data_IF_178610275266
#
_entry.id   IF_178610275266
#
_cell.length_a   1.000
_cell.length_b   1.000
_cell.length_c   1.000
_cell.angle_alpha   90.00
_cell.angle_beta   90.00
_cell.angle_gamma   90.00
#
_symmetry.space_group_name_H-M   'P 1'
#
loop_
_entity.id
_entity.type
_entity.pdbx_description
1 polymer ?
#
# COMPACT_ATOMS: atom_id res chain seq x y z
N UNK A 1 -12.52 -43.21 3.31
CA UNK A 1 -13.79 -42.80 3.29
C UNK A 1 -13.97 -42.03 4.12
N UNK A 2 -13.83 -40.25 3.79
CA UNK A 2 -14.16 -39.64 4.61
C UNK A 2 -15.67 -39.36 4.84
N UNK A 3 -16.33 -40.14 6.40
CA UNK A 3 -17.47 -39.69 6.66
C UNK A 3 -18.17 -38.47 6.12
N UNK A 4 -19.13 -38.45 5.63
CA UNK A 4 -20.11 -36.95 5.67
C UNK A 4 -21.23 -37.36 6.31
N UNK A 5 -21.20 -36.60 7.20
CA UNK A 5 -22.44 -36.16 8.36
C UNK A 5 -24.19 -36.36 7.17
N UNK A 6 -24.82 -37.05 7.95
CA UNK A 6 -25.84 -37.12 6.85
C UNK A 6 -26.43 -35.53 7.30
N UNK A 7 -27.30 -34.44 6.41
CA UNK A 7 -28.05 -33.39 6.83
C UNK A 7 -28.65 -33.05 7.73
N UNK A 8 -28.47 -31.73 8.50
CA UNK A 8 -29.76 -32.22 9.71
C UNK A 8 -30.22 -30.59 9.26
N UNK A 9 -31.22 -29.94 9.60
CA UNK A 9 -31.79 -29.08 9.75
C UNK A 9 -31.09 -28.13 10.59
N UNK A 10 -31.23 -29.30 11.94
CA UNK A 10 -30.47 -28.27 13.42
C UNK A 10 -29.74 -28.19 13.58
N UNK A 11 -28.24 -27.89 12.72
CA UNK A 11 -27.32 -27.65 12.56
C UNK A 11 -27.43 -26.12 11.94
N UNK A 12 -28.83 -25.49 11.66
CA UNK A 12 -29.18 -24.54 10.66
C UNK A 12 -29.78 -23.49 11.59
N UNK A 13 -29.80 -22.43 11.62
CA UNK A 13 -30.83 -20.98 11.53
C UNK A 13 -31.86 -21.20 10.72
N UNK A 14 -33.30 -21.44 10.99
CA UNK A 14 -34.24 -21.96 10.05
C UNK A 14 -35.16 -21.02 10.56
N UNK A 15 -36.29 -20.41 9.28
CA UNK A 15 -37.68 -20.34 9.62
C UNK A 15 -38.51 -21.62 9.22
N UNK A 16 -39.36 -21.84 10.06
CA UNK A 16 -40.41 -22.67 10.17
C UNK A 16 -41.68 -22.26 9.30
N UNK A 17 -41.68 -22.23 7.96
CA UNK A 17 -43.03 -22.59 6.75
C UNK A 17 -44.27 -22.84 7.45
N UNK A 18 -45.21 -21.70 7.75
CA UNK A 18 -46.69 -21.95 8.04
C UNK A 18 -47.88 -22.20 6.64
N UNK A 19 -48.83 -22.51 7.41
CA UNK A 19 -49.65 -22.86 6.24
C UNK A 19 -49.99 -21.75 6.08
N UNK A 20 -49.73 -21.31 4.68
CA UNK A 20 -50.24 -19.96 3.91
C UNK A 20 -48.65 -19.31 2.97
N UNK A 21 -47.52 -19.41 3.80
CA UNK A 21 -46.64 -18.74 3.65
C UNK A 21 -45.91 -18.45 2.11
N UNK A 22 -45.95 -17.99 1.66
CA UNK A 22 -45.35 -17.83 0.07
C UNK A 22 -43.71 -17.32 -0.12
N UNK A 23 -43.05 -17.85 -0.78
CA UNK A 23 -41.47 -17.35 -0.64
C UNK A 23 -41.55 -15.95 -0.81
N UNK A 24 -41.83 -14.76 -1.41
CA UNK A 24 -41.85 -13.75 -1.33
C UNK A 24 -42.51 -13.27 -0.41
N UNK A 25 -43.28 -13.71 0.52
CA UNK A 25 -44.20 -13.21 1.74
C UNK A 25 -43.39 -13.17 3.07
N UNK A 26 -42.62 -14.78 2.81
CA UNK A 26 -41.64 -14.86 3.95
C UNK A 26 -40.44 -14.09 3.73
N UNK A 27 -39.71 -13.71 2.42
CA UNK A 27 -38.84 -12.96 2.00
C UNK A 27 -39.15 -11.45 2.41
N UNK A 28 -39.98 -10.77 2.34
CA UNK A 28 -40.46 -9.69 2.88
C UNK A 28 -40.92 -9.72 4.50
N UNK A 29 -41.16 -10.46 5.23
CA UNK A 29 -41.58 -10.50 6.59
C UNK A 29 -40.06 -10.95 7.20
N UNK A 30 -39.09 -11.58 6.45
CA UNK A 30 -37.82 -11.35 7.14
C UNK A 30 -36.91 -10.10 6.42
N UNK A 31 -37.67 -9.23 6.08
CA UNK A 31 -36.77 -8.18 5.28
C UNK A 31 -34.96 -8.42 4.59
N UNK A 32 -35.21 -9.60 4.04
CA UNK A 32 -34.62 -10.34 3.15
C UNK A 32 -34.60 -9.68 1.59
N UNK A 33 -34.21 -9.51 0.71
CA UNK A 33 -34.34 -9.81 -0.66
C UNK A 33 -34.73 -10.89 -1.01
N UNK A 34 -35.88 -11.52 -1.99
CA UNK A 34 -36.04 -12.55 -2.21
C UNK A 34 -34.86 -13.69 -3.00
N UNK A 35 -34.08 -13.09 -3.74
CA UNK A 35 -32.87 -13.70 -3.83
C UNK A 35 -31.72 -14.15 -3.29
N UNK A 36 -31.57 -13.51 -2.22
CA UNK A 36 -30.47 -13.66 -1.04
C UNK A 36 -31.19 -14.88 -0.24
N UNK A 37 -32.26 -14.88 0.22
CA UNK A 37 -32.89 -16.33 1.07
C UNK A 37 -33.31 -17.46 -0.03
N UNK A 38 -33.53 -17.17 -1.37
CA UNK A 38 -33.16 -18.18 -2.24
C UNK A 38 -31.90 -19.20 -1.99
N UNK A 39 -31.08 -17.70 -2.57
CA UNK A 39 -29.36 -18.35 -2.86
C UNK A 39 -28.84 -18.68 -1.55
N UNK A 40 -28.94 -18.64 -0.45
CA UNK A 40 -28.34 -18.91 1.13
C UNK A 40 -28.76 -20.22 1.43
N UNK A 41 -30.48 -19.99 1.04
CA UNK A 41 -31.07 -21.74 1.29
C UNK A 41 -30.43 -22.91 0.66
N UNK A 42 -30.31 -22.77 -0.91
CA UNK A 42 -30.20 -23.24 -1.94
C UNK A 42 -28.82 -23.72 -1.75
N UNK A 43 -27.87 -22.98 -0.92
CA UNK A 43 -26.38 -23.60 -0.77
C UNK A 43 -26.22 -24.64 0.16
N UNK A 44 -26.96 -24.30 1.05
CA UNK A 44 -26.84 -25.72 2.01
C UNK A 44 -28.03 -27.02 2.40
N UNK A 45 -28.91 -26.94 1.71
CA UNK A 45 -30.41 -27.67 1.44
C UNK A 45 -29.93 -28.62 0.67
N UNK A 46 -30.34 -30.06 1.54
CA UNK A 46 -30.42 -31.07 -0.21
C UNK A 46 -31.00 -30.34 -1.36
N UNK A 47 -30.91 -31.11 -2.67
CA UNK A 47 -31.21 -31.02 -4.11
C UNK A 47 -33.10 -31.18 -3.59
N UNK A 48 -33.35 -32.05 -3.23
CA UNK A 48 -35.44 -31.90 -2.86
C UNK A 48 -35.71 -30.78 -2.58
N UNK A 49 -34.15 -29.73 -1.43
CA UNK A 49 -35.17 -28.90 -1.04
C UNK A 49 -34.96 -27.65 -1.56
N UNK A 50 -34.66 -27.67 -2.71
CA UNK A 50 -33.98 -26.04 -3.35
C UNK A 50 -35.51 -25.59 -3.65
N UNK A 51 -35.12 -24.48 -3.28
CA UNK A 51 -36.13 -23.10 -3.43
C UNK A 51 -36.29 -22.73 -5.15
N UNK A 52 -36.48 -22.82 -5.70
CA UNK A 52 -36.90 -22.60 -7.67
C UNK A 52 -38.02 -21.42 -7.43
N UNK A 53 -38.72 -21.10 -8.18
CA UNK A 53 -39.42 -20.34 -8.31
C UNK A 53 -40.51 -19.74 -7.16
N UNK A 54 -40.45 -20.91 -6.47
CA UNK A 54 -41.38 -20.70 -4.69
C UNK A 54 -41.23 -22.21 -3.61
N UNK A 55 -41.61 -21.93 -2.41
CA UNK A 55 -41.36 -22.91 -1.93
C UNK A 55 -41.61 -24.69 -2.45
N UNK A 56 -40.80 -25.03 -2.32
CA UNK A 56 -41.54 -26.85 -3.09
C UNK A 56 -42.62 -27.13 -1.65
N UNK A 57 -43.73 -28.17 -2.31
CA UNK A 57 -44.55 -28.24 -1.25
C UNK A 57 -44.19 -28.95 -0.23
N UNK A 58 -43.21 -30.47 0.04
CA UNK A 58 -42.67 -30.29 0.86
C UNK A 58 -42.00 -29.81 2.12
N UNK A 59 -41.59 -28.38 1.46
CA UNK A 59 -40.23 -27.93 2.22
C UNK A 59 -41.19 -27.25 3.84
N UNK A 60 -40.43 -27.74 4.83
CA UNK A 60 -40.67 -27.58 6.08
C UNK A 60 -39.81 -26.51 6.62
N UNK A 61 -39.09 -26.39 6.58
CA UNK A 61 -38.01 -25.23 6.89
C UNK A 61 -36.88 -24.69 5.78
N UNK A 62 -36.93 -22.71 6.04
CA UNK A 62 -36.19 -22.27 5.48
C UNK A 62 -34.69 -21.92 5.99
N UNK A 63 -33.54 -22.53 5.55
CA UNK A 63 -31.99 -22.24 6.09
C UNK A 63 -32.02 -20.65 6.21
N UNK A 64 -31.78 -20.21 7.32
CA UNK A 64 -31.85 -18.85 7.23
C UNK A 64 -29.80 -18.42 7.01
N UNK A 65 -29.43 -17.08 6.93
CA UNK A 65 -28.62 -16.49 7.06
C UNK A 65 -28.17 -16.10 8.68
N UNK A 66 -27.03 -17.02 9.31
CA UNK A 66 -27.07 -15.78 10.79
C UNK A 66 -27.23 -14.31 10.43
N UNK A 67 -27.46 -13.92 11.73
CA UNK A 67 -27.71 -12.78 11.59
C UNK A 67 -26.30 -12.01 11.43
N UNK A 68 -26.03 -11.69 10.54
CA UNK A 68 -24.21 -10.61 10.72
C UNK A 68 -24.60 -9.86 11.87
N UNK A 69 -24.10 -9.96 13.00
CA UNK A 69 -23.71 -9.51 14.42
C UNK A 69 -22.69 -8.10 13.49
N UNK A 70 -23.00 -7.09 13.30
CA UNK A 70 -22.10 -6.35 12.71
C UNK A 70 -21.77 -5.80 14.45
N UNK A 71 -20.59 -6.66 15.01
CA UNK A 71 -19.93 -6.47 16.19
C UNK A 71 -19.60 -4.27 16.13
N UNK A 72 -19.25 -3.75 17.25
CA UNK A 72 -19.16 -2.32 16.94
C UNK A 72 -17.39 -2.58 17.23
N UNK A 73 -16.78 -1.43 16.76
CA UNK A 73 -15.58 -1.68 17.13
C UNK A 73 -14.79 -1.74 18.73
N UNK A 74 -15.31 -1.17 19.43
CA UNK A 74 -14.92 -1.68 20.76
C UNK A 74 -15.31 -3.49 21.03
N UNK A 75 -16.23 -3.72 20.58
CA UNK A 75 -16.10 -5.46 20.60
C UNK A 75 -15.20 -6.12 19.88
N UNK A 76 -14.93 -5.60 18.37
CA UNK A 76 -13.57 -6.44 17.68
C UNK A 76 -12.52 -6.15 18.35
N UNK A 77 -12.08 -4.79 18.93
CA UNK A 77 -10.78 -4.71 19.36
C UNK A 77 -10.70 -5.55 20.90
N UNK A 78 -11.98 -6.21 21.36
CA UNK A 78 -11.43 -7.39 22.69
C UNK A 78 -11.37 -8.63 21.92
N UNK A 79 -11.91 -8.98 21.34
CA UNK A 79 -11.70 -10.26 19.78
C UNK A 79 -10.28 -10.23 18.57
N UNK A 80 -9.69 -9.35 18.56
CA UNK A 80 -8.56 -9.14 18.09
C UNK A 80 -7.82 -10.71 17.72
N UNK A 81 -7.55 -10.95 16.32
CA UNK A 81 -6.83 -12.37 16.37
C UNK A 81 -5.10 -12.25 16.74
N UNK A 82 -4.44 -13.24 16.78
CA UNK A 82 -3.44 -13.09 16.75
C UNK A 82 -2.68 -13.38 15.60
N UNK A 83 -1.50 -12.14 15.71
CA UNK A 83 -0.52 -12.54 14.10
C UNK A 83 -0.45 -13.90 14.29
N UNK A 84 -0.39 -14.27 12.55
CA UNK A 84 0.32 -15.56 12.24
C UNK A 84 1.32 -15.45 11.34
N UNK A 85 2.77 -15.81 11.25
CA UNK A 85 3.41 -15.84 10.39
C UNK A 85 3.60 -16.75 9.44
N UNK A 86 3.83 -15.95 8.19
CA UNK A 86 3.89 -17.10 7.19
C UNK A 86 5.52 -17.30 7.03
N UNK A 87 6.23 -16.46 7.39
CA UNK A 87 7.77 -17.00 6.59
C UNK A 87 8.99 -17.52 8.01
N UNK A 88 8.34 -17.82 9.47
CA UNK A 88 8.88 -17.82 9.89
C UNK A 88 8.75 -17.12 11.57
N UNK A 89 8.74 -17.49 12.73
CA UNK A 89 8.60 -17.01 13.77
C UNK A 89 8.87 -15.30 13.97
N UNK A 90 8.28 -14.11 14.06
CA UNK A 90 8.15 -12.88 14.19
C UNK A 90 8.81 -12.43 12.79
N UNK A 91 9.02 -13.67 11.55
CA UNK A 91 9.23 -12.72 10.35
C UNK A 91 8.26 -12.02 9.34
N UNK A 92 8.57 -10.81 8.83
CA UNK A 92 7.68 -10.19 8.16
C UNK A 92 9.00 -10.21 6.73
N UNK A 93 8.03 -10.84 5.26
CA UNK A 93 8.82 -10.78 4.55
C UNK A 93 8.63 -10.47 2.90
N UNK A 94 9.42 -10.11 1.80
CA UNK A 94 8.56 -10.00 0.86
C UNK A 94 8.57 -11.19 -0.29
N UNK A 95 8.34 -12.09 0.25
CA UNK A 95 8.40 -13.34 -0.51
C UNK A 95 6.93 -13.94 -1.30
N UNK A 96 6.08 -13.21 -0.57
CA UNK A 96 4.78 -13.62 -1.34
C UNK A 96 4.27 -12.03 -1.48
N UNK A 97 4.95 -11.30 -2.03
CA UNK A 97 4.70 -9.97 -2.23
C UNK A 97 3.87 -9.67 -3.67
N UNK A 98 3.53 -10.83 -4.59
CA UNK A 98 2.97 -11.03 -6.12
C UNK A 98 1.89 -10.28 -6.19
N UNK A 99 2.31 -8.76 -6.46
CA UNK A 99 1.15 -7.87 -6.48
C UNK A 99 1.07 -7.02 -7.74
N UNK A 100 0.06 -6.51 -7.70
CA UNK A 100 -0.27 -5.15 -8.53
C UNK A 100 -1.53 -4.53 -8.12
N UNK A 101 -0.99 -3.29 -7.35
CA UNK A 101 -1.65 -2.53 -6.60
C UNK A 101 -1.67 -1.12 -7.15
N UNK A 102 -2.96 -0.45 -6.85
CA UNK A 102 -3.14 0.92 -7.10
C UNK A 102 -3.20 1.22 -5.60
N UNK A 103 -2.31 2.39 -5.59
CA UNK A 103 -2.69 3.46 -4.53
C UNK A 103 -3.34 4.45 -4.53
N UNK A 104 -3.89 5.44 -3.80
CA UNK A 104 -4.53 6.62 -3.73
C UNK A 104 -3.22 7.06 -2.05
N UNK A 105 -2.71 8.32 -3.07
CA UNK A 105 -1.09 9.18 -2.52
C UNK A 105 -1.97 10.37 -2.19
N UNK A 106 -1.50 10.87 -0.44
CA UNK A 106 -1.85 12.19 -0.53
C UNK A 106 -0.36 12.97 0.67
N UNK A 107 0.04 14.08 -0.16
CA UNK A 107 1.01 14.61 0.76
C UNK A 107 0.92 15.97 1.44
N UNK A 108 0.71 16.18 2.57
CA UNK A 108 0.48 17.30 3.15
C UNK A 108 1.74 18.13 4.03
N UNK A 109 1.94 19.64 2.84
CA UNK A 109 3.24 19.80 3.50
C UNK A 109 2.88 21.42 3.90
N UNK A 110 3.03 21.28 5.49
CA UNK A 110 2.70 22.29 6.76
C UNK A 110 4.02 23.20 6.89
N UNK A 111 3.81 24.31 6.87
CA UNK A 111 4.80 25.59 7.13
C UNK A 111 4.31 26.84 7.38
N UNK A 112 4.39 26.94 9.16
CA UNK A 112 3.19 27.94 9.78
C UNK A 112 2.12 27.73 9.88
N UNK A 113 1.52 28.49 9.05
CA UNK A 113 0.02 28.42 8.68
C UNK A 113 -0.48 28.27 7.45
N UNK A 114 0.77 28.31 6.51
CA UNK A 114 0.45 27.40 5.33
C UNK A 114 0.37 26.06 5.09
N UNK A 115 -0.71 25.41 4.81
CA UNK A 115 -1.03 24.34 4.24
C UNK A 115 -1.21 24.17 2.84
N UNK A 116 -0.29 23.10 1.80
CA UNK A 116 -0.42 22.21 0.94
C UNK A 116 -0.52 21.43 0.57
N UNK A 117 -1.35 20.38 -0.17
CA UNK A 117 -1.69 18.93 -0.36
C UNK A 117 -1.31 19.21 -1.69
N UNK A 118 -0.86 17.82 -2.12
CA UNK A 118 -0.94 16.88 -3.36
C UNK A 118 -1.32 15.90 -3.61
N UNK A 119 -2.07 15.19 -4.29
CA UNK A 119 -2.75 14.21 -4.80
C UNK A 119 -2.30 13.42 -5.98
N UNK A 120 -2.70 11.85 -5.76
CA UNK A 120 -1.65 11.40 -6.80
C UNK A 120 -2.76 9.68 -6.62
N UNK A 121 -2.24 9.32 -8.03
CA UNK A 121 -2.48 7.49 -7.75
C UNK A 121 -1.03 6.68 -8.48
N UNK A 122 -0.63 5.71 -7.71
CA UNK A 122 0.51 5.19 -7.84
C UNK A 122 0.13 3.83 -8.19
N UNK A 123 0.79 3.38 -8.86
CA UNK A 123 0.50 1.53 -8.89
C UNK A 123 1.90 1.15 -8.52
N UNK A 124 2.03 0.05 -7.91
CA UNK A 124 2.78 -0.56 -7.40
C UNK A 124 2.80 -2.32 -7.75
N UNK A 125 4.01 -2.43 -8.63
CA UNK A 125 3.70 -3.92 -9.39
C UNK A 125 4.72 -4.90 -9.12
N UNK A 126 4.47 -6.15 -8.74
CA UNK A 126 6.10 -7.40 -8.22
C UNK A 126 6.12 -7.77 -9.69
N UNK A 127 7.41 -7.87 -9.95
CA UNK A 127 8.12 -8.07 -10.86
C UNK A 127 8.86 -9.31 -11.29
N UNK A 128 10.27 -9.33 -10.41
CA UNK A 128 11.13 -10.49 -9.98
C UNK A 128 11.21 -10.45 -8.81
N UNK A 129 12.23 -11.63 -8.17
CA UNK A 129 12.76 -12.00 -7.07
C UNK A 129 14.44 -12.49 -8.03
N UNK A 130 15.55 -11.71 -7.92
CA UNK A 130 16.96 -12.36 -7.64
C UNK A 130 17.03 -13.20 -6.67
N UNK A 131 18.22 -14.04 -6.91
CA UNK A 131 19.10 -15.53 -6.49
C UNK A 131 19.33 -14.65 -5.11
N UNK A 132 20.18 -13.51 -4.82
CA UNK A 132 20.92 -12.83 -3.91
C UNK A 132 19.42 -11.81 -2.99
N UNK A 133 17.98 -12.87 -3.31
CA UNK A 133 17.31 -11.67 -2.24
C UNK A 133 16.81 -10.58 -2.46
N UNK A 134 17.02 -9.93 -3.43
CA UNK A 134 16.09 -8.48 -3.61
C UNK A 134 15.11 -8.74 -4.37
N UNK A 135 14.27 -7.82 -4.47
CA UNK A 135 12.68 -7.70 -5.65
C UNK A 135 12.78 -6.92 -6.29
N UNK A 136 12.46 -6.65 -7.40
CA UNK A 136 12.43 -5.68 -8.45
C UNK A 136 10.99 -5.28 -8.31
N UNK A 137 10.50 -4.22 -8.45
CA UNK A 137 9.02 -3.76 -8.28
C UNK A 137 8.94 -2.19 -9.61
N UNK A 138 7.84 -2.72 -10.79
CA UNK A 138 7.08 -1.73 -11.70
C UNK A 138 6.99 -0.43 -10.42
N UNK A 139 7.08 0.80 -10.47
CA UNK A 139 6.03 1.52 -10.03
C UNK A 139 6.14 2.99 -10.86
N UNK A 140 4.64 3.29 -11.29
CA UNK A 140 4.35 4.26 -11.92
C UNK A 140 3.29 4.63 -11.56
N UNK A 141 3.17 6.14 -11.89
CA UNK A 141 2.19 7.22 -11.75
C UNK A 141 1.31 7.42 -12.83
N UNK A 142 -0.19 6.93 -12.17
CA UNK A 142 -1.28 7.36 -12.92
C UNK A 142 -1.90 8.56 -12.72
N UNK A 143 -2.49 8.96 -14.12
CA UNK A 143 -3.54 10.23 -14.17
C UNK A 143 -2.60 11.64 -13.55
N UNK A 144 -3.65 12.73 -13.47
CA UNK A 144 -3.25 13.43 -13.21
C UNK A 144 -2.61 13.80 -11.72
N UNK A 145 -1.59 14.73 -11.40
CA UNK A 145 -1.14 15.27 -9.88
C UNK A 145 -2.28 16.57 -9.72
N UNK A 146 -2.58 16.47 -8.44
CA UNK A 146 -3.63 17.70 -8.10
C UNK A 146 -2.95 18.43 -6.99
N UNK A 147 -2.58 19.62 -7.08
CA UNK A 147 -2.11 20.55 -6.22
C UNK A 147 -3.41 21.40 -5.27
N UNK A 148 -3.42 21.07 -4.12
CA UNK A 148 -4.68 21.88 -3.46
C UNK A 148 -5.84 21.83 -4.21
N UNK A 149 -6.25 20.66 -4.54
CA UNK A 149 -7.34 20.09 -4.98
C UNK A 149 -7.66 20.77 -6.61
N UNK A 150 -6.87 21.23 -7.17
CA UNK A 150 -6.36 21.64 -8.33
C UNK A 150 -5.67 21.21 -9.46
N UNK A 151 -6.22 20.38 -10.63
CA UNK A 151 -5.63 20.27 -11.81
C UNK A 151 -4.11 21.21 -11.99
N UNK A 152 -2.98 21.09 -12.34
CA UNK A 152 -2.00 21.56 -13.60
C UNK A 152 -2.90 22.63 -14.21
N UNK A 153 -2.49 24.37 -14.07
CA UNK A 153 -3.40 25.06 -15.00
C UNK A 153 -2.41 25.90 -15.51
N UNK A 154 -1.03 26.32 -15.50
CA UNK A 154 -0.44 26.90 -15.77
C UNK A 154 1.10 26.28 -16.25
N UNK A 155 1.61 26.99 -17.65
CA UNK A 155 2.49 26.91 -18.61
C UNK A 155 4.01 25.86 -17.83
N UNK A 156 4.57 26.19 -16.27
CA UNK A 156 5.47 25.52 -15.07
C UNK A 156 4.90 24.90 -15.05
N UNK A 157 3.68 24.24 -14.54
CA UNK A 157 3.13 23.12 -13.97
C UNK A 157 2.77 21.94 -15.06
N UNK A 158 2.59 22.19 -16.46
CA UNK A 158 2.73 21.03 -17.30
C UNK A 158 3.77 20.69 -17.68
N UNK A 159 4.65 21.45 -17.83
CA UNK A 159 6.47 21.34 -18.01
C UNK A 159 6.91 20.70 -16.78
N UNK A 160 6.22 20.73 -16.13
CA UNK A 160 6.75 19.86 -14.66
C UNK A 160 6.19 18.57 -14.69
N UNK A 161 4.89 18.41 -15.31
CA UNK A 161 3.95 17.11 -15.29
C UNK A 161 4.86 16.44 -16.58
N UNK A 162 5.31 17.10 -17.74
CA UNK A 162 5.51 16.19 -18.59
C UNK A 162 7.37 15.60 -17.87
N UNK A 163 8.11 16.41 -17.84
CA UNK A 163 8.80 16.00 -17.17
C UNK A 163 8.85 14.72 -15.94
N UNK A 164 8.03 14.95 -15.08
CA UNK A 164 7.86 14.10 -13.95
C UNK A 164 7.40 12.70 -14.89
N UNK A 165 6.57 12.82 -15.93
CA UNK A 165 6.00 11.75 -16.34
C UNK A 165 7.05 11.01 -17.34
N UNK A 166 7.98 11.51 -17.42
CA UNK A 166 9.46 10.82 -18.33
C UNK A 166 10.04 10.15 -17.54
N UNK A 167 10.27 10.31 -16.10
CA UNK A 167 10.77 9.05 -15.41
C UNK A 167 9.91 8.17 -14.80
N UNK A 168 8.88 7.61 -15.27
CA UNK A 168 7.79 6.99 -15.36
C UNK A 168 7.81 5.88 -16.11
N UNK A 169 7.49 4.30 -16.22
CA UNK A 169 7.68 3.59 -14.94
C UNK A 169 9.04 3.36 -14.31
N UNK A 170 9.12 3.32 -13.40
CA UNK A 170 10.36 2.93 -12.53
C UNK A 170 10.33 1.37 -12.21
N UNK A 171 11.59 1.35 -12.67
CA UNK A 171 12.24 -0.52 -12.21
C UNK A 171 12.86 -0.58 -10.65
N UNK A 172 12.54 -0.25 -9.54
CA UNK A 172 12.56 0.00 -8.40
C UNK A 172 13.31 -1.37 -7.68
N UNK A 173 14.63 -1.58 -7.44
CA UNK A 173 15.24 -2.83 -6.72
C UNK A 173 15.09 -2.28 -5.39
N UNK A 174 14.40 -3.53 -4.45
CA UNK A 174 14.27 -3.39 -3.25
C UNK A 174 15.29 -4.57 -2.20
N UNK A 175 15.60 -4.10 -1.24
CA UNK A 175 16.43 -5.17 -0.63
C UNK A 175 15.53 -6.15 0.27
N UNK A 176 15.85 -7.47 0.87
CA UNK A 176 15.47 -7.73 1.65
C UNK A 176 14.36 -7.58 2.60
N UNK A 177 15.35 -6.54 3.67
CA UNK A 177 14.15 -5.61 4.39
C UNK A 177 13.16 -4.59 3.94
N UNK A 178 13.17 -4.58 2.63
CA UNK A 178 11.85 -4.08 2.14
C UNK A 178 12.28 -2.72 1.64
N UNK A 179 13.36 -2.58 1.87
CA UNK A 179 14.21 -0.70 1.11
C UNK A 179 14.36 -0.79 -0.02
N UNK A 180 13.99 0.40 -0.49
CA UNK A 180 14.65 0.91 -2.01
C UNK A 180 16.08 1.22 -1.94
N UNK A 181 16.81 0.50 -3.12
CA UNK A 181 18.07 0.49 -2.79
C UNK A 181 18.74 0.92 -4.71
N UNK A 182 18.08 0.88 -5.54
CA UNK A 182 18.45 1.75 -6.64
C UNK A 182 17.17 1.17 -7.86
N UNK A 183 18.03 1.70 -8.92
CA UNK A 183 16.71 1.95 -10.27
C UNK A 183 17.48 1.29 -11.16
N UNK A 184 16.77 0.47 -11.76
CA UNK A 184 16.94 -0.27 -12.95
C UNK A 184 17.01 -0.61 -14.17
N UNK A 185 16.41 1.09 -14.49
CA UNK A 185 16.07 0.93 -15.74
C UNK A 185 16.53 2.31 -16.15
N UNK A 186 17.56 2.72 -15.82
CA UNK A 186 18.27 4.70 -16.20
C UNK A 186 18.02 4.84 -17.30
N UNK A 187 18.68 3.70 -17.82
CA UNK A 187 18.35 4.12 -19.85
C UNK A 187 17.48 4.48 -20.62
N UNK A 188 16.49 3.57 -19.97
CA UNK A 188 15.07 3.72 -20.66
C UNK A 188 14.20 5.02 -20.46
N UNK A 189 14.67 5.53 -18.93
CA UNK A 189 14.51 7.11 -18.31
C UNK A 189 14.68 7.69 -19.59
N UNK A 190 16.23 7.93 -19.48
CA UNK A 190 17.00 8.66 -20.26
C UNK A 190 16.60 9.14 -21.52
N UNK A 191 16.20 8.00 -22.26
CA UNK A 191 15.59 7.85 -23.39
C UNK A 191 13.94 8.33 -23.73
N UNK A 192 12.72 7.86 -22.48
CA UNK A 192 12.42 8.76 -22.31
C UNK A 192 12.09 10.42 -22.40
N UNK A 193 12.90 10.64 -21.29
CA UNK A 193 13.76 12.22 -20.70
C UNK A 193 13.76 13.13 -22.32
N UNK A 194 14.63 12.73 -23.20
CA UNK A 194 15.23 13.10 -24.29
C UNK A 194 14.41 13.40 -25.28
N UNK A 195 13.15 12.03 -25.42
CA UNK A 195 11.55 13.12 -26.56
C UNK A 195 10.99 13.85 -25.79
N UNK A 196 10.65 13.62 -24.78
CA UNK A 196 9.57 14.62 -23.78
C UNK A 196 10.57 15.67 -24.13
N UNK A 197 11.45 15.92 -23.59
CA UNK A 197 12.35 17.39 -23.81
C UNK A 197 12.31 18.02 -24.81
N UNK A 198 12.79 17.21 -26.18
CA UNK A 198 12.06 17.57 -27.58
C UNK A 198 11.17 18.28 -27.85
N UNK A 199 9.56 17.61 -27.46
CA UNK A 199 8.83 17.74 -27.58
C UNK A 199 8.70 19.31 -26.27
N UNK A 200 8.88 19.22 -25.14
CA UNK A 200 8.62 20.45 -24.51
C UNK A 200 9.37 21.99 -25.13
N UNK A 201 10.37 21.73 -25.82
CA UNK A 201 11.15 22.30 -26.60
C UNK A 201 10.43 23.07 -27.81
N UNK A 202 9.49 22.34 -28.32
CA UNK A 202 8.94 22.71 -29.52
C UNK A 202 7.39 23.50 -29.10
N UNK A 203 7.00 23.44 -27.88
CA UNK A 203 5.82 24.55 -27.64
C UNK A 203 6.22 25.41 -26.97
N UNK A 204 6.85 25.43 -25.80
CA UNK A 204 7.62 26.36 -24.67
C UNK A 204 9.10 26.66 -24.79
N UNK A 205 9.54 27.82 -24.75
CA UNK A 205 10.21 28.80 -25.45
C UNK A 205 10.59 29.69 -24.13
N UNK A 206 12.40 29.80 -24.20
CA UNK A 206 12.58 31.55 -22.99
C UNK A 206 13.75 30.78 -22.02
N UNK A 207 14.61 31.61 -21.68
CA UNK A 207 15.40 31.30 -20.50
C UNK A 207 15.14 30.35 -19.35
N UNK A 208 14.36 30.58 -18.60
CA UNK A 208 13.16 29.92 -17.59
C UNK A 208 13.21 28.39 -17.68
N UNK A 209 12.76 28.11 -19.10
CA UNK A 209 12.14 26.66 -19.40
C UNK A 209 13.50 25.90 -19.84
N UNK A 210 14.71 26.67 -20.59
CA UNK A 210 16.25 25.85 -20.93
C UNK A 210 16.77 25.61 -19.19
N UNK A 211 16.93 26.52 -18.61
CA UNK A 211 17.19 26.63 -17.24
C UNK A 211 16.54 25.37 -16.25
N UNK A 212 15.07 24.76 -16.49
CA UNK A 212 14.42 23.87 -15.88
C UNK A 212 14.87 22.53 -16.44
N UNK A 213 15.05 22.42 -17.84
CA UNK A 213 15.30 21.43 -18.59
C UNK A 213 16.90 20.86 -18.13
N UNK A 214 17.83 21.74 -18.03
CA UNK A 214 19.25 21.57 -17.86
C UNK A 214 19.34 21.01 -16.11
N UNK A 215 18.19 21.36 -15.52
CA UNK A 215 18.14 20.87 -14.10
C UNK A 215 17.61 19.41 -14.00
N UNK A 216 16.95 18.87 -14.91
CA UNK A 216 16.72 17.40 -15.19
C UNK A 216 17.50 16.71 -16.09
N UNK A 217 18.39 17.78 -16.81
CA UNK A 217 19.57 16.63 -17.67
C UNK A 217 20.48 16.42 -16.55
N UNK A 218 20.57 17.41 -15.20
CA UNK A 218 21.93 17.06 -14.05
C UNK A 218 21.38 15.85 -12.89
N UNK A 219 20.15 15.42 -13.25
CA UNK A 219 18.73 14.72 -12.27
C UNK A 219 19.19 13.56 -12.96
N UNK A 220 19.67 13.27 -14.18
CA UNK A 220 19.80 12.16 -15.71
C UNK A 220 21.06 12.12 -15.78
N UNK A 221 21.91 13.11 -15.18
CA UNK A 221 23.47 12.37 -15.84
C UNK A 221 24.19 11.16 -15.61
N UNK A 222 23.69 10.34 -14.34
CA UNK A 222 23.93 9.41 -14.54
C UNK A 222 23.00 8.70 -13.71
N UNK A 223 23.62 7.33 -13.52
CA UNK A 223 22.13 6.38 -12.24
C UNK A 223 22.27 7.23 -10.76
N UNK A 224 23.50 7.57 -10.25
CA UNK A 224 24.09 7.89 -9.14
C UNK A 224 23.43 9.02 -8.79
N UNK A 225 23.12 9.85 -9.80
CA UNK A 225 22.71 11.20 -9.91
C UNK A 225 21.30 11.30 -10.26
N UNK A 226 20.20 10.00 -10.32
CA UNK A 226 19.09 9.64 -10.52
C UNK A 226 18.61 8.88 -9.39
N UNK A 227 19.41 8.43 -8.20
CA UNK A 227 19.37 8.03 -7.35
C UNK A 227 19.23 8.94 -6.45
N UNK A 228 20.11 9.78 -5.70
CA UNK A 228 20.80 11.53 -5.37
C UNK A 228 19.30 11.72 -5.85
N UNK A 229 18.59 12.36 -6.85
CA UNK A 229 17.17 12.71 -7.17
C UNK A 229 16.01 12.10 -6.96
N UNK A 230 15.96 10.63 -6.69
CA UNK A 230 15.25 10.33 -6.25
C UNK A 230 14.67 9.75 -4.85
N UNK A 231 15.96 10.40 -4.11
CA UNK A 231 16.12 9.59 -2.55
C UNK A 231 15.60 10.85 -1.89
N UNK A 232 14.79 11.70 -2.17
CA UNK A 232 13.30 12.48 -1.83
C UNK A 232 12.49 12.57 -1.87
N UNK A 233 12.11 11.79 -3.06
CA UNK A 233 11.07 10.86 -3.18
C UNK A 233 10.25 10.31 -2.37
N UNK A 234 9.19 11.23 -1.74
CA UNK A 234 8.34 10.76 -0.42
C UNK A 234 7.28 9.46 -0.65
N UNK A 235 7.15 9.40 -1.81
CA UNK A 235 6.23 7.53 -1.84
C UNK A 235 7.95 6.55 -1.50
N UNK A 236 8.53 6.90 -2.66
CA UNK A 236 9.54 5.92 -2.77
C UNK A 236 10.36 5.66 -0.97
N UNK A 237 10.22 6.45 -0.18
CA UNK A 237 10.78 6.25 0.90
C UNK A 237 9.25 6.47 2.24
N UNK A 238 8.46 6.30 1.77
CA UNK A 238 7.17 6.03 2.57
C UNK A 238 7.13 4.28 2.31
N UNK A 239 6.93 4.40 1.06
CA UNK A 239 6.38 2.71 0.71
C UNK A 239 7.37 1.66 0.98
N UNK A 240 8.98 1.81 0.62
CA UNK A 240 10.28 0.87 0.44
C UNK A 240 10.46 1.63 1.49
N UNK A 241 10.21 1.33 2.98
CA UNK A 241 11.08 2.27 4.02
C UNK A 241 12.08 1.16 4.46
N UNK A 242 12.02 -0.04 4.59
CA UNK A 242 12.59 -1.18 4.89
C UNK A 242 11.88 -1.97 6.48
N UNK A 243 10.76 -2.05 6.41
CA UNK A 243 9.67 -2.53 7.48
C UNK A 243 9.33 -4.55 7.24
N UNK A 244 10.23 -4.77 6.13
CA UNK A 244 9.66 -6.00 6.03
C UNK A 244 11.11 -7.06 6.96
N UNK A 245 10.80 -6.83 8.08
CA UNK A 245 12.45 -7.53 8.88
C UNK A 245 11.50 -8.65 9.69
N UNK A 246 12.58 -9.15 10.18
CA UNK A 246 12.25 -9.96 11.38
C UNK A 246 12.99 -9.46 12.80
N UNK A 247 11.92 -9.70 13.47
CA UNK A 247 11.54 -9.36 14.87
C UNK A 247 12.18 -10.13 15.67
N UNK A 248 12.55 -9.79 17.28
CA UNK A 248 12.64 -10.48 18.09
C UNK A 248 11.26 -10.83 18.91
N UNK A 249 11.40 -11.19 20.09
CA UNK A 249 10.36 -12.35 20.62
C UNK A 249 10.01 -10.71 21.57
N UNK A 250 10.31 -9.38 21.99
CA UNK A 250 9.72 -8.24 22.01
C UNK A 250 8.87 -7.50 21.19
N UNK A 251 8.81 -7.82 19.93
CA UNK A 251 8.11 -7.45 18.79
C UNK A 251 8.43 -5.80 18.57
N UNK A 252 9.70 -5.76 18.76
CA UNK A 252 10.58 -4.27 18.79
C UNK A 252 11.86 -4.18 18.61
N UNK A 253 11.87 -3.36 17.58
CA UNK A 253 13.80 -3.08 16.79
C UNK A 253 14.10 -1.72 17.16
N UNK A 254 15.18 -1.28 17.34
CA UNK A 254 15.55 0.38 17.51
C UNK A 254 16.58 0.20 16.35
N UNK A 255 16.35 1.46 15.10
CA UNK A 255 17.27 1.53 13.90
C UNK A 255 16.93 3.06 13.78
N UNK A 256 17.79 3.27 12.80
CA UNK A 256 17.93 4.59 12.22
C UNK A 256 16.86 4.79 10.60
N UNK A 257 16.51 5.89 10.16
CA UNK A 257 15.71 6.21 9.32
C UNK A 257 15.93 7.62 8.73
N UNK A 258 15.99 7.00 7.26
CA UNK A 258 16.61 8.22 6.73
C UNK A 258 14.88 8.69 6.10
N UNK A 259 14.54 10.64 5.92
CA UNK A 259 13.49 10.54 5.37
C UNK A 259 13.35 11.98 5.12
N UNK A 260 13.12 12.37 3.62
CA UNK A 260 13.20 13.57 3.21
C UNK A 260 11.92 14.44 3.51
N UNK A 261 12.59 15.75 4.35
CA UNK A 261 11.42 16.79 4.98
C UNK A 261 11.66 17.85 4.11
N UNK A 262 12.76 18.39 3.60
CA UNK A 262 12.90 19.71 2.70
C UNK A 262 12.89 19.06 1.29
N UNK A 263 12.60 19.99 0.40
CA UNK A 263 12.96 19.26 -1.30
C UNK A 263 14.14 19.61 -1.47
N UNK A 264 14.67 20.59 -0.67
CA UNK A 264 16.24 21.17 -1.11
C UNK A 264 16.81 20.63 -0.23
N UNK A 265 16.83 19.96 0.72
CA UNK A 265 17.72 19.24 2.05
C UNK A 265 18.31 17.92 1.76
N UNK A 266 19.50 17.18 1.88
CA UNK A 266 19.38 15.94 2.12
C UNK A 266 18.45 14.90 3.08
N UNK A 267 18.28 13.99 3.32
CA UNK A 267 17.52 13.30 4.16
C UNK A 267 17.62 13.34 5.54
N UNK A 268 16.66 13.31 6.06
CA UNK A 268 16.87 13.59 7.68
C UNK A 268 17.12 12.49 8.54
N UNK A 269 17.67 12.28 9.41
CA UNK A 269 18.23 10.99 10.04
C UNK A 269 17.16 11.32 11.38
N UNK A 270 16.38 9.89 11.69
CA UNK A 270 15.76 9.72 12.94
C UNK A 270 16.05 8.47 13.42
N UNK A 271 16.47 8.46 14.90
CA UNK A 271 16.46 7.23 15.94
C UNK A 271 15.08 6.76 16.46
N UNK A 272 15.03 5.86 15.81
CA UNK A 272 13.06 5.41 15.65
C UNK A 272 13.07 3.96 16.66
N UNK A 273 11.92 3.67 17.36
CA UNK A 273 11.22 2.64 17.55
C UNK A 273 10.51 2.08 17.00
N UNK A 274 10.64 0.89 16.09
CA UNK A 274 9.66 0.04 15.26
C UNK A 274 9.46 -0.75 16.29
N UNK A 275 7.95 -1.06 16.66
CA UNK A 275 7.08 -2.17 16.81
C UNK A 275 5.89 -3.04 16.51
N UNK A 276 5.75 -4.22 16.00
CA UNK A 276 4.62 -4.90 15.21
C UNK A 276 3.94 -5.31 16.82
N UNK A 277 2.00 -5.09 16.33
CA UNK A 277 1.49 -5.38 17.19
C UNK A 277 1.32 -6.93 17.46
N UNK A 278 1.15 -7.96 18.27
CA UNK A 278 1.27 -9.03 18.07
C UNK A 278 0.11 -9.57 17.29
N UNK A 279 -1.01 -8.76 17.40
CA UNK A 279 -2.67 -8.79 16.91
C UNK A 279 -2.91 -8.42 15.77
N UNK A 280 -3.59 -8.57 15.02
CA UNK A 280 -4.03 -7.91 13.87
C UNK A 280 -5.54 -6.90 14.72
N UNK A 281 -5.52 -5.63 13.80
CA UNK A 281 -6.08 -5.10 14.28
C UNK A 281 -8.07 -5.21 13.73
N UNK A 282 -8.70 -4.24 14.05
CA UNK A 282 -10.34 -4.62 13.81
C UNK A 282 -10.75 -4.63 12.67
N UNK A 283 -9.86 -4.36 11.41
CA UNK A 283 -9.92 -4.79 9.51
C UNK A 283 -9.19 -5.71 9.72
N UNK A 284 -8.29 -6.45 10.85
CA UNK A 284 -8.01 -8.09 10.53
C UNK A 284 -6.44 -7.81 9.60
N UNK A 285 -5.91 -6.13 9.76
CA UNK A 285 -4.57 -5.68 9.34
C UNK A 285 -3.51 -6.43 9.81
N UNK A 286 -2.31 -6.37 9.96
CA UNK A 286 -1.10 -6.18 10.57
C UNK A 286 -0.45 -4.98 11.00
N UNK A 287 -0.37 -4.54 12.13
CA UNK A 287 -0.07 -3.47 12.13
C UNK A 287 1.65 -2.96 12.87
N UNK A 288 2.21 -2.08 12.13
CA UNK A 288 3.46 -1.45 12.48
C UNK A 288 3.62 -0.06 12.96
N UNK A 289 3.94 0.15 14.13
CA UNK A 289 3.70 1.17 14.74
C UNK A 289 5.64 2.30 15.04
N UNK A 290 5.48 2.81 14.63
CA UNK A 290 7.19 3.48 14.39
C UNK A 290 7.51 5.17 14.65
N UNK A 291 8.12 5.01 16.31
CA UNK A 291 8.49 6.48 16.62
C UNK A 291 9.53 7.05 16.72
N UNK A 292 9.66 7.89 16.76
CA UNK A 292 11.09 8.63 16.93
C UNK A 292 11.61 10.03 16.98
N UNK A 293 13.02 10.44 17.37
CA UNK A 293 13.32 11.84 17.75
C UNK A 293 14.41 12.29 16.31
N UNK A 294 14.32 12.89 15.58
CA UNK A 294 15.09 13.82 15.75
C UNK A 294 16.93 13.37 15.87
N UNK A 295 17.41 12.72 15.16
CA UNK A 295 19.18 12.33 15.11
C UNK A 295 19.99 13.30 13.82
N UNK A 296 20.04 14.45 14.32
CA UNK A 296 21.13 14.83 13.14
C UNK A 296 21.88 16.20 13.41
N UNK A 297 23.00 15.92 13.04
CA UNK A 297 24.20 17.02 13.15
C UNK A 297 23.85 18.77 13.12
N UNK A 298 22.44 18.81 11.98
CA UNK A 298 22.28 20.32 12.14
C UNK A 298 21.52 20.73 12.76
N UNK A 299 22.17 22.35 13.17
CA UNK A 299 21.17 23.03 13.89
C UNK A 299 19.93 23.45 13.46
N UNK A 300 19.74 24.34 14.15
CA UNK A 300 17.96 24.75 13.96
C UNK A 300 18.17 25.75 12.64
N UNK A 301 19.36 27.06 12.80
CA UNK A 301 19.71 27.43 11.81
C UNK A 301 20.00 27.16 10.85
N UNK A 302 20.82 26.01 10.63
CA UNK A 302 20.91 25.32 9.54
C UNK A 302 19.51 24.79 8.85
N UNK A 303 18.99 24.73 9.23
CA UNK A 303 17.42 24.25 8.49
C UNK A 303 16.43 25.65 7.90
N UNK A 304 16.64 26.21 8.66
CA UNK A 304 15.97 27.51 8.14
C UNK A 304 16.39 28.30 7.16
N UNK A 305 17.87 27.77 7.13
CA UNK A 305 19.02 28.37 5.59
C UNK A 305 19.01 27.57 4.73
N UNK A 306 17.95 26.61 4.68
CA UNK A 306 17.95 25.10 3.73
C UNK A 306 19.47 24.59 3.81
N UNK A 307 20.08 24.56 4.39
CA UNK A 307 21.60 23.96 4.13
C UNK A 307 21.10 22.29 4.56
N UNK A 308 22.54 22.17 3.45
CA UNK A 308 22.17 20.35 3.51
C UNK A 308 23.57 19.95 4.33
N UNK A 309 24.46 20.46 4.51
CA UNK A 309 25.55 20.08 5.70
C UNK A 309 25.70 21.06 7.30
N UNK A 310 26.01 20.53 7.98
CA UNK A 310 26.06 21.33 9.34
C UNK A 310 27.06 22.55 9.08
N UNK A 311 26.67 23.87 9.54
CA UNK A 311 27.93 24.61 9.98
C UNK A 311 28.36 24.40 11.71
N UNK A 312 29.50 24.18 11.61
CA UNK A 312 30.39 23.86 13.19
C UNK A 312 30.33 25.22 13.92
N UNK A 313 29.05 26.14 14.40
CA UNK A 313 29.18 26.95 15.11
C UNK A 313 28.92 26.42 16.63
N UNK A 314 29.64 27.02 17.63
CA UNK A 314 29.91 25.97 18.91
C UNK A 314 28.72 26.47 20.01
N UNK A 315 27.84 27.17 19.23
CA UNK A 315 27.07 27.72 20.33
C UNK A 315 25.23 27.83 19.43
N UNK A 316 24.99 27.02 18.58
CA UNK A 316 23.64 27.15 18.27
C UNK A 316 22.92 26.24 18.66
N UNK A 317 21.37 26.70 18.86
CA UNK A 317 20.22 25.24 19.25
C UNK A 317 20.50 24.38 18.50
N UNK A 318 20.50 22.95 18.60
CA UNK A 318 20.08 21.74 18.09
C UNK A 318 18.87 21.61 17.74
N UNK A 319 18.22 21.63 16.05
CA UNK A 319 17.14 21.21 15.64
C UNK A 319 16.35 19.75 16.50
N UNK A 320 15.63 20.19 16.77
CA UNK A 320 13.92 19.00 17.10
C UNK A 320 13.26 18.58 16.30
N UNK A 321 12.73 17.52 16.40
CA UNK A 321 11.86 16.64 15.64
C UNK A 321 11.40 15.28 15.70
N UNK A 322 9.93 15.03 15.63
CA UNK A 322 9.78 13.72 15.34
C UNK A 322 9.76 12.98 14.53
N UNK A 323 9.48 11.67 14.41
CA UNK A 323 8.82 10.99 13.58
C UNK A 323 8.24 9.81 13.99
N UNK A 324 6.65 9.74 12.76
CA UNK A 324 5.65 8.81 13.25
C UNK A 324 5.39 8.43 12.00
N UNK A 325 5.35 6.88 12.26
CA UNK A 325 4.67 6.48 10.94
C UNK A 325 3.93 4.78 11.46
N UNK A 326 2.61 5.04 10.58
CA UNK A 326 1.96 4.00 10.70
C UNK A 326 1.57 3.00 9.48
N UNK A 327 2.24 1.68 9.79
CA UNK A 327 1.56 0.68 8.36
C UNK A 327 0.68 -0.38 9.29
N UNK A 328 -0.26 -0.47 7.89
CA UNK A 328 -1.36 -1.48 8.17
C UNK A 328 -1.08 -2.24 7.21
N UNK A 329 -0.86 -3.56 6.86
CA UNK A 329 -0.24 -4.56 6.14
C UNK A 329 -1.49 -5.63 5.93
N UNK A 330 -1.42 -6.06 4.84
CA UNK A 330 -1.83 -7.27 4.55
C UNK A 330 -1.48 -8.74 5.31
N UNK A 331 -2.00 -9.19 6.14
CA UNK A 331 -1.43 -10.48 6.75
C UNK A 331 -0.84 -11.30 6.08
N UNK A 332 -1.39 -11.87 4.31
CA UNK A 332 -0.81 -12.63 3.53
C UNK A 332 0.21 -12.49 3.18
N UNK A 333 0.27 -11.03 2.42
CA UNK A 333 1.84 -11.03 1.89
C UNK A 333 2.75 -9.88 2.20
N UNK A 334 1.96 -9.30 3.52
CA UNK A 334 2.71 -8.05 3.74
C UNK A 334 3.20 -6.86 3.06
N UNK A 335 2.19 -6.57 1.93
CA UNK A 335 2.11 -5.20 1.31
C UNK A 335 0.99 -4.43 2.27
N UNK A 336 1.72 -3.18 1.99
CA UNK A 336 0.44 -2.41 2.78
C UNK A 336 -0.44 -2.10 2.02
N UNK A 337 -1.56 -2.05 2.76
CA UNK A 337 -2.94 -1.62 2.44
C UNK A 337 -3.30 0.15 3.27
N UNK A 338 -2.85 0.57 4.24
CA UNK A 338 -2.29 1.86 4.39
C UNK A 338 -1.04 2.35 5.01
N UNK A 339 -0.71 3.28 4.84
CA UNK A 339 0.79 3.96 5.59
C UNK A 339 0.21 5.43 6.25
N UNK A 340 0.50 5.74 7.24
CA UNK A 340 0.38 6.91 7.76
C UNK A 340 2.10 7.52 8.20
N UNK A 341 2.38 8.25 7.49
CA UNK A 341 3.89 8.94 7.86
C UNK A 341 3.71 10.17 8.09
N UNK A 342 4.26 11.04 9.40
CA UNK A 342 4.16 12.06 9.46
C UNK A 342 6.01 12.36 10.37
N UNK A 343 6.04 13.58 9.93
CA UNK A 343 7.85 14.62 10.03
C UNK A 343 7.17 15.48 10.68
N UNK A 344 7.91 16.06 12.09
CA UNK A 344 7.96 17.42 11.93
C UNK A 344 9.27 18.39 12.59
N UNK A 345 9.53 19.19 12.27
CA UNK A 345 10.62 20.28 12.48
C UNK A 345 10.32 21.73 13.18
N UNK A 346 10.78 21.53 14.50
CA UNK A 346 10.70 22.41 15.19
C UNK A 346 11.70 23.56 14.81
N UNK A 347 11.32 24.27 14.01
CA UNK A 347 11.49 25.78 13.31
C UNK A 347 11.13 26.79 13.74
N UNK A 348 11.45 28.49 13.87
CA UNK A 348 10.77 29.49 14.13
C UNK A 348 9.64 29.40 13.50
N UNK A 349 9.94 29.00 11.89
CA UNK A 349 8.57 28.36 10.76
C UNK A 349 8.34 27.10 11.25
N UNK A 350 7.62 26.38 12.24
CA UNK A 350 7.30 24.93 11.92
C UNK A 350 6.90 24.22 11.05
N UNK A 351 7.65 23.39 10.65
CA UNK A 351 7.55 22.34 9.37
C UNK A 351 6.83 21.20 10.29
N UNK A 352 5.85 20.67 8.88
CA UNK A 352 5.46 19.37 9.26
C UNK A 352 4.82 18.60 8.16
N UNK A 353 5.10 17.39 7.54
CA UNK A 353 4.82 16.89 6.65
C UNK A 353 4.14 15.83 6.55
N UNK A 354 3.24 14.88 5.92
CA UNK A 354 2.67 14.06 6.21
C UNK A 354 2.14 13.53 5.07
N UNK A 355 2.39 11.83 5.10
CA UNK A 355 2.09 11.21 3.84
C UNK A 355 1.60 9.54 4.31
N UNK A 356 0.12 9.84 3.27
CA UNK A 356 -0.78 8.78 3.24
C UNK A 356 -1.14 8.46 2.04
N UNK A 357 -0.60 6.64 2.26
CA UNK A 357 -0.94 5.71 0.91
C UNK A 357 -2.03 4.78 1.35
N UNK A 358 -3.24 4.86 0.63
CA UNK A 358 -3.83 3.85 0.47
C UNK A 358 -4.08 2.79 -0.97
N UNK A 359 -4.63 1.70 -0.79
CA UNK A 359 -4.93 0.68 -1.44
C UNK A 359 -6.29 1.34 -2.10
N UNK A 360 -6.38 1.32 -3.16
CA UNK A 360 -7.41 1.51 -4.48
C UNK A 360 -8.56 0.60 -4.46
N UNK A 361 -7.63 -1.15 -4.53
CA UNK A 361 -8.28 -1.96 -5.11
C UNK A 361 -9.41 -2.23 -4.19
N UNK A 362 -10.12 -2.88 -4.86
CA UNK A 362 -11.42 -3.11 -3.83
C UNK A 362 -11.30 -4.76 -2.65
N UNK A 363 -11.22 -4.16 -1.34
CA UNK A 363 -11.12 -5.30 -0.61
C UNK A 363 -11.71 -6.42 -0.93
N UNK A 364 -11.31 -7.36 -1.42
CA UNK A 364 -11.87 -8.47 -1.65
C UNK A 364 -11.53 -9.06 -0.29
N UNK A 365 -12.50 -9.79 0.50
CA UNK A 365 -12.56 -10.26 1.93
C UNK A 365 -11.33 -10.89 2.40
N UNK A 366 -10.34 -10.70 3.11
CA UNK A 366 -8.56 -10.98 3.26
C UNK A 366 -9.18 -12.46 3.74
N UNK A 367 -9.00 -13.16 3.55
CA UNK A 367 -9.61 -15.02 4.05
C UNK A 367 -7.82 -15.28 4.47
N UNK A 368 -8.57 -15.92 6.02
CA UNK A 368 -6.78 -15.65 7.20
C UNK A 368 -6.60 -17.58 6.28
N UNK A 369 -7.23 -18.16 5.16
CA UNK A 369 -7.03 -19.25 5.25
C UNK A 369 -6.10 -19.42 4.54
N UNK A 370 -5.16 -20.38 4.30
CA UNK A 370 -3.31 -20.53 3.50
C UNK A 370 -4.05 -21.00 2.34
N UNK A 371 -4.41 -20.09 0.96
CA UNK A 371 -4.21 -20.44 -0.16
C UNK A 371 -3.09 -21.19 -0.72
N UNK A 372 -2.92 -23.18 -0.65
CA UNK A 372 -2.45 -23.59 -1.45
C UNK A 372 -2.81 -23.72 -2.44
N UNK A 373 -2.58 -22.72 -3.35
CA UNK A 373 -2.92 -22.92 -4.84
C UNK A 373 -1.87 -23.91 -5.40
N UNK A 374 -2.27 -25.08 -5.59
CA UNK A 374 -1.52 -26.08 -5.89
C UNK A 374 -1.35 -26.13 -7.50
N UNK A 375 -0.21 -25.70 -8.43
CA UNK A 375 -0.05 -25.49 -9.54
C UNK A 375 -0.20 -27.08 -10.22
N UNK A 376 -0.87 -27.20 -10.57
CA UNK A 376 -1.72 -28.42 -11.64
C UNK A 376 -0.31 -27.90 -13.29
N UNK A 377 0.64 -28.76 -12.98
CA UNK A 377 1.78 -28.25 -14.24
C UNK A 377 1.08 -29.21 -15.52
N UNK A 378 0.71 -28.02 -16.10
CA UNK A 378 -0.05 -28.33 -17.86
C UNK A 378 1.25 -29.43 -18.23
N UNK A 379 1.24 -30.46 -18.80
CA UNK A 379 2.00 -30.86 -19.27
C UNK A 379 1.86 -30.86 -20.64
N UNK A 380 2.85 -29.87 -21.23
CA UNK A 380 2.29 -30.06 -23.10
C UNK A 380 3.14 -31.85 -23.37
N UNK A 381 2.06 -31.58 -24.14
CA UNK A 381 2.49 -33.15 -24.84
C UNK A 381 3.61 -32.97 -26.06
N UNK A 382 4.75 -34.00 -25.18
CA UNK A 382 6.07 -33.90 -26.16
C UNK A 382 5.62 -34.46 -27.50
N UNK A 383 6.13 -33.66 -28.43
CA UNK A 383 5.93 -34.27 -30.02
C UNK A 383 7.10 -35.51 -29.85
N UNK A 384 6.26 -36.47 -30.18
CA UNK A 384 7.06 -38.22 -30.64
C UNK A 384 8.33 -37.92 -31.87
N UNK A 385 9.31 -38.32 -31.84
CA UNK A 385 10.37 -37.65 -32.61
C UNK A 385 9.98 -38.90 -33.83
N UNK A 386 9.10 -39.30 -34.68
CA UNK A 386 9.20 -40.43 -35.65
C UNK A 386 8.08 -40.64 -35.95
N UNK A 387 7.35 -39.13 -36.56
CA UNK A 387 6.36 -39.12 -37.96
C UNK A 387 6.90 -38.19 -38.59
N UNK A 388 7.46 -39.00 -39.40
CA UNK A 388 8.30 -38.15 -41.27
C UNK A 388 6.68 -37.44 -41.80
#
# INVERSE_FOLDING_TARGET
MPYIPEFSYEDHLTYKIAKNDTFLGVAKQLVIRPDDLRSYHNKFCPLQDLIEADFPKHLRYVILAPEKIELSDDEKEKIRKKVVFNDGAFGISLNQAQVNISYGVLYTIESGATVNTIKQQVTVKWKAKSDNGYYLFEVNRMGKVYINDSAADSMVEDIAEQASAALYPLAVVVDENGKWVYINNFTEIEARWQKVKKEIRKYYKGDQVEKYLALYDRNLEDNDMLYLSLSKDWFLNAFFNGIHVQYSSSLSIQREIAFPIAPKSYNINYDVQQKLDAYLDIDDFLVIDINGKLHDERTKTDFEHDLSLPIKEYSEEKAEGNYRAKYFLNPQNYMPESIFISCDLKLDTPQKYTVTISNLDDKKEISTSPRQELFIEETKPQKKWWQL
#
